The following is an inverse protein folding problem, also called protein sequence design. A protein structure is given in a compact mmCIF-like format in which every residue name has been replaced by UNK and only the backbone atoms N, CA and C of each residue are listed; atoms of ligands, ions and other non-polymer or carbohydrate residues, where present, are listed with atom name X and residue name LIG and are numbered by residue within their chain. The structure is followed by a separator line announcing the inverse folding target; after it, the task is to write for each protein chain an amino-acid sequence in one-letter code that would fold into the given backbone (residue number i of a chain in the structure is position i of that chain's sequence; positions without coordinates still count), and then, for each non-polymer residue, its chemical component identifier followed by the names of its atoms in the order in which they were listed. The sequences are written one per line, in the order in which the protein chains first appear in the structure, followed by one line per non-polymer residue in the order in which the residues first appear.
data_IF_702774713577
#
_entry.id   IF_702774713577
#
_cell.length_a   1.000
_cell.length_b   1.000
_cell.length_c   1.000
_cell.angle_alpha   90.00
_cell.angle_beta   90.00
_cell.angle_gamma   90.00
#
_symmetry.space_group_name_H-M   'P 1'
#
loop_
_entity.id
_entity.type
_entity.pdbx_description
1 polymer ?
#
# COMPACT_ATOMS: atom_id res chain seq x y z
N UNK A 1 15.49 16.30 -55.92
CA UNK A 1 16.28 16.22 -55.46
C UNK A 1 15.89 16.68 -54.20
N UNK A 2 16.63 15.62 -53.13
CA UNK A 2 17.31 15.26 -52.30
C UNK A 2 17.01 16.86 -50.95
N UNK A 3 17.12 15.96 -50.03
CA UNK A 3 17.41 15.39 -49.25
C UNK A 3 16.67 15.62 -47.46
N UNK A 4 16.09 14.45 -47.00
CA UNK A 4 16.54 14.29 -45.93
C UNK A 4 17.61 14.33 -44.93
N UNK A 5 17.33 15.28 -43.61
CA UNK A 5 18.44 14.43 -42.45
C UNK A 5 18.17 14.47 -41.11
N UNK A 6 18.53 13.17 -40.63
CA UNK A 6 18.45 13.35 -38.58
C UNK A 6 19.79 13.40 -38.55
N UNK A 7 19.77 13.41 -37.08
CA UNK A 7 20.59 12.82 -36.01
C UNK A 7 19.91 12.02 -35.18
N UNK A 8 19.81 11.19 -34.12
CA UNK A 8 20.59 10.35 -33.23
C UNK A 8 21.32 11.30 -32.44
N UNK A 9 21.33 10.80 -31.05
CA UNK A 9 20.88 9.54 -30.30
C UNK A 9 22.04 8.89 -29.64
N UNK A 10 21.91 9.68 -27.89
CA UNK A 10 22.75 9.08 -26.81
C UNK A 10 22.30 8.98 -25.74
N UNK A 11 22.08 7.51 -25.33
CA UNK A 11 21.77 7.22 -23.74
C UNK A 11 23.06 7.06 -22.83
N UNK A 12 23.17 7.69 -22.11
CA UNK A 12 24.22 7.22 -21.01
C UNK A 12 23.78 6.86 -19.84
N UNK A 13 23.40 5.59 -19.12
CA UNK A 13 23.21 5.11 -18.13
C UNK A 13 24.26 4.57 -17.40
N UNK A 14 24.17 4.43 -16.28
CA UNK A 14 25.69 4.19 -14.92
C UNK A 14 26.15 5.10 -14.36
N UNK A 15 26.58 5.07 -12.75
CA UNK A 15 26.62 4.60 -12.32
C UNK A 15 27.06 4.81 -10.55
N UNK A 16 27.06 4.37 -10.12
CA UNK A 16 27.35 4.36 -8.72
C UNK A 16 26.72 4.86 -7.17
N UNK A 17 25.33 4.61 -6.63
CA UNK A 17 25.17 4.01 -5.74
C UNK A 17 25.35 2.96 -5.15
N UNK A 18 25.96 2.23 -4.12
CA UNK A 18 25.74 2.60 -2.85
C UNK A 18 26.69 2.00 -1.87
N UNK A 19 27.89 2.72 -1.03
CA UNK A 19 29.05 1.60 -0.24
C UNK A 19 29.17 2.72 1.17
N UNK A 20 27.98 3.09 1.87
CA UNK A 20 28.54 4.02 3.26
C UNK A 20 27.44 4.02 4.28
N UNK A 21 27.42 2.41 5.31
CA UNK A 21 26.64 2.33 6.75
C UNK A 21 27.60 1.15 6.92
N UNK A 22 28.38 2.26 8.17
CA UNK A 22 29.54 1.20 9.33
C UNK A 22 29.62 2.03 9.82
N UNK A 23 29.41 2.93 11.26
CA UNK A 23 30.21 4.10 11.94
C UNK A 23 29.39 3.04 13.26
N UNK A 24 30.80 2.65 14.02
CA UNK A 24 30.70 2.11 15.92
C UNK A 24 30.69 3.50 16.54
N UNK A 25 29.91 3.33 17.47
CA UNK A 25 30.12 4.19 18.90
C UNK A 25 29.46 3.16 20.16
N UNK A 26 31.05 2.69 20.79
CA UNK A 26 30.53 2.54 22.29
C UNK A 26 31.76 2.69 22.62
N UNK A 27 31.14 3.53 24.65
CA UNK A 27 32.11 4.32 25.39
C UNK A 27 32.13 3.65 26.25
N UNK A 28 32.96 2.85 27.47
CA UNK A 28 33.29 2.43 28.64
C UNK A 28 31.87 2.33 29.56
N UNK A 29 31.68 2.02 30.52
CA UNK A 29 32.61 1.93 31.67
C UNK A 29 32.35 0.80 32.49
N UNK A 30 33.80 0.75 33.62
CA UNK A 30 34.10 -0.22 34.56
C UNK A 30 33.08 0.53 36.04
N UNK A 31 32.98 -0.76 36.64
CA UNK A 31 33.59 -0.82 37.80
C UNK A 31 33.64 -1.95 38.88
N UNK A 32 34.16 -2.45 39.74
CA UNK A 32 35.25 -3.85 40.23
C UNK A 32 34.43 -3.38 41.89
N UNK A 33 34.75 -4.74 42.01
CA UNK A 33 35.35 -5.20 44.00
C UNK A 33 34.25 -5.56 44.53
N UNK A 34 34.24 -6.07 46.17
CA UNK A 34 34.61 -7.64 46.37
C UNK A 34 34.38 -7.44 48.05
N UNK A 35 34.34 -9.19 47.97
CA UNK A 35 34.29 -9.63 49.90
C UNK A 35 33.19 -9.88 50.59
N UNK A 36 32.94 -11.10 50.74
CA UNK A 36 32.92 -11.63 52.38
C UNK A 36 31.43 -11.77 53.37
N UNK A 37 31.35 -12.59 53.38
CA UNK A 37 30.58 -13.37 54.83
C UNK A 37 29.54 -12.69 55.23
N UNK A 38 28.59 -13.83 56.19
CA UNK A 38 28.38 -14.83 56.93
C UNK A 38 26.80 -14.98 57.53
N UNK A 39 26.20 -16.31 57.85
CA UNK A 39 25.27 -16.63 59.01
C UNK A 39 24.18 -16.09 58.91
N UNK A 40 22.51 -16.50 58.72
CA UNK A 40 22.36 -17.61 60.02
C UNK A 40 21.22 -18.51 59.52
N UNK A 41 20.60 -19.68 59.75
CA UNK A 41 20.43 -20.15 60.70
C UNK A 41 18.73 -20.65 61.40
N UNK A 42 18.18 -21.62 60.90
CA UNK A 42 17.07 -21.72 62.15
C UNK A 42 16.21 -23.20 60.57
N UNK A 43 15.06 -23.89 60.78
CA UNK A 43 15.18 -24.83 61.95
C UNK A 43 14.47 -26.17 61.99
N UNK A 44 15.11 -27.36 62.01
CA UNK A 44 14.66 -28.21 63.23
C UNK A 44 13.23 -29.06 63.10
N UNK A 45 13.60 -30.09 62.94
CA UNK A 45 12.67 -31.26 63.87
C UNK A 45 13.00 -32.83 63.94
N UNK A 46 13.41 -33.43 64.42
CA UNK A 46 13.75 -35.09 64.78
C UNK A 46 12.82 -36.07 64.95
N UNK A 47 13.07 -37.42 64.55
CA UNK A 47 12.96 -38.39 65.45
C UNK A 47 13.45 -39.62 64.56
N UNK A 48 14.35 -40.31 65.25
CA UNK A 48 14.31 -42.13 65.35
C UNK A 48 14.59 -43.23 64.65
N UNK A 49 15.31 -44.23 65.00
CA UNK A 49 16.06 -44.71 65.46
C UNK A 49 16.73 -45.91 65.47
N UNK A 50 18.13 -46.06 65.75
CA UNK A 50 19.09 -47.40 66.30
C UNK A 50 18.83 -48.88 65.57
N UNK A 51 20.57 -49.26 65.18
CA UNK A 51 20.59 -50.35 65.17
C UNK A 51 22.09 -50.59 64.46
N UNK A 52 23.12 -50.51 65.16
CA UNK A 52 24.54 -51.06 65.18
C UNK A 52 24.83 -52.26 65.19
N UNK A 53 25.69 -52.73 64.21
CA UNK A 53 27.23 -53.18 64.80
C UNK A 53 27.97 -53.68 63.86
N UNK A 54 29.24 -53.53 63.35
CA UNK A 54 30.70 -53.15 64.10
C UNK A 54 31.45 -53.86 63.18
N UNK A 55 32.99 -52.76 62.70
CA UNK A 55 34.21 -53.75 62.30
C UNK A 55 34.64 -52.74 61.59
N UNK A 56 35.60 -52.17 62.12
CA UNK A 56 37.03 -51.31 62.19
C UNK A 56 37.99 -52.34 61.48
N UNK A 57 39.27 -51.60 61.58
CA UNK A 57 39.80 -50.42 60.96
C UNK A 57 41.23 -50.72 59.32
N UNK A 58 41.46 -49.47 58.56
CA UNK A 58 42.39 -48.81 58.63
C UNK A 58 42.97 -48.22 57.07
N UNK A 59 43.64 -47.23 57.33
CA UNK A 59 44.26 -46.46 56.12
C UNK A 59 45.52 -46.65 55.14
N UNK A 60 45.94 -46.52 54.03
CA UNK A 60 46.83 -46.44 53.58
C UNK A 60 46.83 -45.49 52.38
N UNK A 61 47.26 -44.41 53.37
CA UNK A 61 47.55 -42.95 51.79
C UNK A 61 48.91 -43.50 51.19
N UNK A 62 48.65 -44.01 49.92
CA UNK A 62 49.84 -43.58 49.04
C UNK A 62 49.35 -43.47 47.77
N UNK A 63 49.93 -42.41 47.06
CA UNK A 63 49.69 -42.77 45.05
C UNK A 63 48.95 -41.75 44.80
N UNK A 64 49.32 -40.42 44.58
CA UNK A 64 48.70 -39.56 43.56
C UNK A 64 48.84 -40.59 42.16
N UNK A 65 48.41 -41.29 41.98
CA UNK A 65 48.42 -41.92 40.08
C UNK A 65 46.67 -41.09 39.76
N UNK A 66 46.96 -40.27 38.09
CA UNK A 66 46.29 -39.89 37.95
C UNK A 66 44.96 -41.00 36.88
N UNK A 67 43.84 -41.10 37.60
CA UNK A 67 42.95 -41.53 36.90
C UNK A 67 42.08 -40.65 35.85
N UNK A 68 41.66 -40.55 35.13
CA UNK A 68 40.89 -39.35 33.70
C UNK A 68 39.77 -40.62 33.37
N UNK A 69 38.73 -39.84 34.97
CA UNK A 69 37.22 -40.78 34.82
C UNK A 69 36.42 -40.41 35.68
N UNK A 70 35.90 -39.48 36.12
CA UNK A 70 35.00 -38.70 36.98
C UNK A 70 34.62 -37.26 36.18
N UNK A 71 34.34 -37.04 35.12
CA UNK A 71 33.19 -36.02 34.64
C UNK A 71 32.95 -36.47 32.92
N UNK A 72 32.49 -37.42 32.71
CA UNK A 72 31.76 -38.13 31.26
C UNK A 72 30.54 -39.35 31.65
N UNK A 73 29.55 -39.11 32.51
CA UNK A 73 28.91 -39.80 32.55
C UNK A 73 28.00 -40.47 31.56
N UNK A 74 28.21 -39.48 30.40
CA UNK A 74 27.30 -39.90 28.75
C UNK A 74 28.31 -39.46 28.00
N UNK A 75 29.39 -39.67 27.74
CA UNK A 75 30.16 -39.35 27.10
C UNK A 75 30.43 -40.98 25.96
N UNK A 76 29.47 -41.45 24.89
CA UNK A 76 29.64 -42.64 23.44
C UNK A 76 31.12 -42.31 23.65
N UNK A 77 31.95 -43.92 23.51
CA UNK A 77 33.17 -43.88 22.56
C UNK A 77 33.53 -42.90 21.95
N UNK A 78 34.39 -42.33 21.88
CA UNK A 78 35.53 -41.77 20.91
C UNK A 78 34.97 -41.92 19.27
N UNK A 79 35.06 -43.43 18.78
CA UNK A 79 34.59 -44.11 17.46
C UNK A 79 33.25 -43.54 17.24
N UNK A 80 32.23 -43.58 18.02
CA UNK A 80 31.31 -43.52 18.15
C UNK A 80 30.82 -42.00 18.10
N UNK A 81 31.39 -41.30 18.62
CA UNK A 81 31.14 -39.11 18.52
C UNK A 81 31.60 -39.68 16.87
N UNK A 82 32.59 -39.21 16.88
CA UNK A 82 33.27 -39.58 15.40
C UNK A 82 32.09 -39.51 14.10
N UNK A 83 31.52 -40.73 14.30
CA UNK A 83 30.63 -41.69 13.33
C UNK A 83 29.59 -40.70 13.49
N UNK A 84 28.98 -40.34 14.76
CA UNK A 84 28.16 -39.44 14.95
C UNK A 84 27.99 -37.66 14.42
N UNK A 85 29.11 -37.29 14.09
CA UNK A 85 29.00 -36.12 13.79
C UNK A 85 29.29 -36.43 12.32
N UNK A 86 30.37 -37.54 11.66
CA UNK A 86 29.74 -37.90 10.23
C UNK A 86 28.31 -37.62 9.98
N UNK A 87 27.32 -38.32 10.73
CA UNK A 87 26.20 -38.82 10.36
C UNK A 87 25.20 -37.45 10.42
N UNK A 88 25.41 -36.77 11.45
CA UNK A 88 24.91 -35.35 11.65
C UNK A 88 25.18 -34.04 10.33
N UNK A 89 25.90 -34.21 9.46
CA UNK A 89 26.52 -33.46 8.84
C UNK A 89 26.15 -34.11 7.41
N UNK A 90 25.95 -35.76 7.44
CA UNK A 90 25.40 -35.81 5.74
C UNK A 90 23.78 -35.81 5.93
N UNK A 91 23.19 -34.93 4.62
CA UNK A 91 21.84 -34.69 4.28
C UNK A 91 20.92 -36.11 4.00
N UNK A 92 21.84 -36.86 3.66
CA UNK A 92 21.22 -38.49 3.60
C UNK A 92 20.75 -39.12 4.77
N UNK A 93 21.20 -39.34 6.31
CA UNK A 93 20.73 -39.71 7.11
C UNK A 93 19.52 -39.04 7.65
N UNK A 94 18.89 -40.04 8.05
CA UNK A 94 18.06 -39.21 8.74
C UNK A 94 18.55 -38.83 10.45
N UNK A 95 18.90 -38.61 10.89
CA UNK A 95 19.70 -37.99 11.78
C UNK A 95 20.24 -36.49 11.67
N UNK A 96 20.14 -36.42 10.44
CA UNK A 96 20.78 -35.08 9.90
C UNK A 96 20.38 -33.91 11.23
N UNK A 97 21.65 -32.78 11.44
CA UNK A 97 21.70 -31.77 12.66
C UNK A 97 20.53 -30.72 11.74
N UNK A 98 20.90 -30.55 10.22
CA UNK A 98 20.68 -29.60 9.61
C UNK A 98 19.24 -29.61 8.83
N UNK A 99 18.15 -29.94 9.37
CA UNK A 99 16.84 -30.67 8.96
C UNK A 99 15.98 -29.04 9.47
N UNK A 100 15.52 -28.19 8.41
CA UNK A 100 14.12 -27.85 8.93
C UNK A 100 12.98 -27.76 7.88
N UNK A 101 11.86 -27.53 8.35
CA UNK A 101 10.69 -27.07 7.44
C UNK A 101 10.58 -25.93 7.28
N UNK A 102 10.84 -25.81 5.60
CA UNK A 102 9.53 -24.67 5.00
C UNK A 102 8.51 -24.99 4.47
N UNK A 103 7.38 -23.88 4.52
CA UNK A 103 6.09 -24.31 4.28
C UNK A 103 5.88 -23.38 2.76
N UNK A 104 5.30 -24.38 1.85
CA UNK A 104 4.91 -24.12 0.58
C UNK A 104 3.91 -23.66 0.09
N UNK A 105 3.08 -22.83 -0.70
CA UNK A 105 1.62 -22.24 -0.22
C UNK A 105 1.26 -23.71 -1.71
N UNK A 106 -0.07 -24.13 -1.61
CA UNK A 106 -0.67 -24.86 -2.46
C UNK A 106 -1.86 -24.85 -2.69
N UNK A 107 -2.42 -25.26 -3.99
CA UNK A 107 -3.94 -25.10 -4.34
C UNK A 107 -4.48 -26.22 -3.21
N UNK A 108 -6.10 -26.00 -2.64
CA UNK A 108 -6.49 -26.85 -1.60
C UNK A 108 -6.67 -28.10 -2.09
N UNK A 109 -7.09 -28.18 -3.15
CA UNK A 109 -7.67 -29.59 -3.57
C UNK A 109 -6.40 -30.17 -4.00
N UNK A 110 -5.43 -29.75 -3.97
CA UNK A 110 -3.94 -30.32 -4.18
C UNK A 110 -3.35 -30.80 -2.89
N UNK A 111 -3.87 -30.26 -1.70
CA UNK A 111 -3.25 -30.88 -0.45
C UNK A 111 -3.06 -32.17 0.05
N UNK A 112 -4.08 -32.74 -0.48
CA UNK A 112 -4.31 -34.28 -0.56
C UNK A 112 -3.30 -35.12 -0.80
N UNK A 113 -2.53 -34.80 -1.78
CA UNK A 113 -1.60 -35.37 -2.56
C UNK A 113 -0.60 -35.01 -1.99
N UNK A 114 0.30 -34.06 -1.71
CA UNK A 114 1.43 -34.24 -0.58
C UNK A 114 1.30 -35.39 0.90
N UNK A 115 2.05 -35.92 0.86
CA UNK A 115 2.74 -36.90 2.11
C UNK A 115 4.07 -36.19 2.76
N UNK A 116 4.59 -37.51 3.46
CA UNK A 116 5.81 -37.54 3.86
C UNK A 116 6.63 -38.11 2.94
N UNK A 117 7.83 -37.48 2.84
CA UNK A 117 9.06 -38.25 1.85
C UNK A 117 9.53 -39.50 1.96
N UNK A 118 10.55 -40.32 1.55
CA UNK A 118 11.01 -41.25 2.03
C UNK A 118 12.35 -41.33 3.14
N UNK A 119 13.07 -40.11 3.76
CA UNK A 119 13.42 -39.93 4.32
C UNK A 119 13.11 -39.21 5.38
N UNK A 120 11.73 -39.01 5.71
CA UNK A 120 11.10 -37.83 6.66
C UNK A 120 10.19 -38.65 7.73
N UNK A 121 10.72 -38.35 9.23
CA UNK A 121 9.86 -39.29 10.47
C UNK A 121 8.84 -38.20 10.18
N UNK A 122 7.37 -39.05 9.66
CA UNK A 122 5.93 -39.04 10.19
C UNK A 122 5.89 -38.12 11.42
N UNK A 123 6.42 -38.20 12.47
CA UNK A 123 6.09 -37.48 13.45
C UNK A 123 6.52 -36.18 13.62
N UNK A 124 7.85 -35.59 12.79
CA UNK A 124 8.33 -34.53 12.57
C UNK A 124 7.76 -33.64 11.62
N UNK A 125 6.92 -34.09 10.62
CA UNK A 125 6.13 -34.00 9.20
C UNK A 125 4.40 -33.56 10.29
N UNK A 126 4.21 -34.92 10.80
CA UNK A 126 2.85 -34.06 12.24
C UNK A 126 2.71 -32.68 13.02
N UNK A 127 4.22 -32.61 13.05
CA UNK A 127 4.42 -31.86 14.59
C UNK A 127 4.74 -30.29 13.29
N UNK A 128 5.27 -30.07 11.62
CA UNK A 128 4.84 -28.90 10.98
C UNK A 128 3.66 -28.81 10.57
N UNK A 129 3.16 -29.84 10.68
CA UNK A 129 1.56 -29.44 9.93
C UNK A 129 0.84 -28.81 11.38
N UNK A 130 0.89 -29.29 12.50
CA UNK A 130 0.22 -28.80 13.50
C UNK A 130 0.52 -27.06 13.36
N UNK A 131 2.18 -26.62 13.29
CA UNK A 131 2.94 -25.35 13.50
C UNK A 131 2.58 -24.54 12.58
N UNK A 132 1.73 -25.01 11.47
CA UNK A 132 0.87 -24.47 10.24
C UNK A 132 1.16 -22.48 10.28
N UNK A 133 1.00 -21.73 9.70
CA UNK A 133 0.90 -20.12 9.97
C UNK A 133 -0.44 -20.29 8.91
N UNK A 134 -0.95 -20.64 7.90
CA UNK A 134 -2.15 -20.44 6.92
C UNK A 134 -2.38 -21.74 6.53
N UNK A 135 -4.14 -21.71 6.62
CA UNK A 135 -4.05 -22.85 5.65
C UNK A 135 -4.18 -23.30 3.71
N UNK A 136 -3.57 -24.12 3.30
CA UNK A 136 -3.02 -24.03 2.04
C UNK A 136 -0.98 -24.39 1.91
N UNK A 137 -0.62 -24.04 3.52
CA UNK A 137 0.50 -24.34 3.60
C UNK A 137 0.80 -25.85 3.66
N UNK A 138 1.52 -26.68 3.01
CA UNK A 138 2.47 -28.02 3.13
C UNK A 138 3.94 -27.51 3.20
N UNK A 139 4.36 -27.93 4.74
CA UNK A 139 5.94 -28.63 4.87
C UNK A 139 6.94 -29.24 3.84
N UNK A 140 7.78 -28.86 3.99
CA UNK A 140 8.72 -29.17 2.87
C UNK A 140 10.03 -29.20 3.44
N UNK A 141 10.73 -30.63 3.62
CA UNK A 141 11.80 -30.83 4.13
C UNK A 141 13.18 -30.20 3.43
N UNK A 142 13.84 -29.43 4.32
CA UNK A 142 14.76 -28.83 3.54
C UNK A 142 15.89 -29.58 4.60
N UNK A 143 16.81 -30.50 3.88
CA UNK A 143 17.90 -31.07 4.70
C UNK A 143 19.42 -30.62 4.20
N UNK A 144 19.69 -30.11 5.00
CA UNK A 144 21.03 -29.54 4.51
C UNK A 144 21.17 -28.13 3.71
N UNK A 145 22.73 -27.56 3.26
CA UNK A 145 22.81 -26.84 2.65
C UNK A 145 22.13 -26.18 1.06
N UNK A 146 22.23 -27.80 0.33
CA UNK A 146 21.65 -27.76 -1.01
C UNK A 146 20.13 -27.72 -0.89
N UNK A 147 19.43 -27.79 -0.05
CA UNK A 147 17.94 -27.82 -0.19
C UNK A 147 17.95 -26.37 0.01
N UNK A 148 18.00 -25.16 1.31
CA UNK A 148 18.40 -24.14 1.09
C UNK A 148 18.77 -23.14 -0.23
N UNK A 149 20.08 -24.02 -1.09
CA UNK A 149 20.42 -23.18 -2.45
C UNK A 149 19.11 -23.80 -3.27
N UNK A 150 18.48 -24.50 -3.18
CA UNK A 150 17.85 -24.78 -4.24
C UNK A 150 16.33 -24.14 -4.16
N UNK A 151 16.15 -23.66 -2.62
CA UNK A 151 15.01 -22.48 -2.13
C UNK A 151 15.21 -21.42 -2.70
N UNK A 152 16.66 -20.61 -2.43
CA UNK A 152 17.19 -19.44 -3.07
C UNK A 152 16.76 -19.35 -4.49
N UNK A 153 16.83 -20.30 -5.07
CA UNK A 153 16.96 -20.56 -6.68
C UNK A 153 15.55 -20.42 -7.29
N UNK A 154 14.63 -20.81 -6.37
CA UNK A 154 12.98 -20.53 -6.73
C UNK A 154 12.84 -19.59 -6.43
N UNK A 155 13.19 -18.59 -5.38
CA UNK A 155 12.73 -17.43 -4.70
C UNK A 155 13.16 -16.41 -5.86
N UNK A 156 14.54 -16.87 -6.70
CA UNK A 156 15.35 -15.60 -7.40
C UNK A 156 14.20 -15.71 -8.89
N UNK A 157 14.07 -17.08 -9.41
CA UNK A 157 12.58 -17.42 -10.86
C UNK A 157 11.93 -16.84 -10.21
N UNK A 158 11.13 -16.50 -8.70
CA UNK A 158 9.62 -16.29 -8.63
C UNK A 158 9.95 -15.11 -8.61
N UNK A 159 10.41 -14.24 -7.99
CA UNK A 159 10.53 -12.59 -8.02
C UNK A 159 11.06 -12.08 -9.39
N UNK A 160 11.65 -12.86 -10.50
CA UNK A 160 11.75 -12.36 -11.72
C UNK A 160 10.52 -12.75 -12.31
N UNK A 161 9.40 -13.60 -12.40
CA UNK A 161 8.43 -13.49 -12.70
C UNK A 161 7.55 -12.23 -12.29
N UNK A 162 7.23 -12.50 -10.99
CA UNK A 162 6.92 -10.75 -9.62
C UNK A 162 6.64 -9.98 -10.84
N UNK A 163 8.40 -9.33 -10.97
CA UNK A 163 8.66 -8.12 -11.73
C UNK A 163 7.74 -7.83 -13.17
N UNK A 164 8.09 -9.31 -14.09
CA UNK A 164 7.54 -9.15 -15.05
C UNK A 164 6.38 -9.15 -14.93
N UNK A 165 5.05 -9.84 -13.81
CA UNK A 165 3.51 -9.05 -13.87
C UNK A 165 3.57 -7.88 -13.86
N UNK A 166 4.64 -7.33 -12.33
CA UNK A 166 4.35 -5.61 -12.16
C UNK A 166 4.65 -4.93 -13.37
N UNK A 167 5.45 -5.26 -14.37
CA UNK A 167 5.52 -4.56 -15.51
C UNK A 167 4.87 -4.33 -16.21
N UNK A 168 3.78 -5.33 -16.93
CA UNK A 168 2.90 -5.87 -17.67
C UNK A 168 1.65 -5.27 -16.96
N UNK A 169 1.52 -5.45 -15.88
CA UNK A 169 0.41 -3.82 -15.15
C UNK A 169 0.42 -2.50 -14.93
N UNK A 170 2.40 -1.97 -14.89
CA UNK A 170 2.40 -0.85 -15.46
C UNK A 170 2.29 -0.53 -16.57
N UNK A 171 2.72 -1.57 -17.45
CA UNK A 171 2.60 -1.01 -19.28
C UNK A 171 1.20 -1.04 -19.32
N UNK A 172 0.29 -1.63 -18.64
CA UNK A 172 -1.22 -2.06 -19.22
C UNK A 172 -1.94 -0.63 -18.57
N UNK A 173 -1.14 0.33 -17.06
CA UNK A 173 -1.83 1.02 -16.46
C UNK A 173 -1.70 2.45 -17.54
N UNK A 174 -0.45 2.17 -18.53
CA UNK A 174 0.28 3.49 -18.99
C UNK A 174 -0.47 3.48 -20.20
N UNK A 175 -0.82 2.46 -20.58
CA UNK A 175 -1.53 2.41 -21.67
C UNK A 175 -2.94 3.06 -22.04
N UNK A 176 -3.38 2.65 -20.78
CA UNK A 176 -4.78 3.26 -20.06
C UNK A 176 -4.65 4.85 -20.05
N UNK A 177 -3.45 5.23 -19.05
CA UNK A 177 -3.18 6.61 -19.10
C UNK A 177 -3.67 7.43 -19.87
N UNK A 178 -2.28 6.80 -21.20
CA UNK A 178 -2.43 7.66 -22.24
C UNK A 178 -3.38 7.78 -23.15
N UNK A 179 -4.56 6.77 -23.41
CA UNK A 179 -6.08 7.14 -24.30
C UNK A 179 -6.58 7.85 -23.38
N UNK A 180 -6.72 7.58 -21.98
CA UNK A 180 -7.35 8.70 -21.26
C UNK A 180 -7.34 10.08 -21.64
N UNK A 181 -5.86 10.47 -21.62
CA UNK A 181 -5.43 12.24 -21.84
C UNK A 181 -5.34 12.10 -23.29
N UNK A 182 -5.04 11.37 -23.98
CA UNK A 182 -4.67 11.61 -25.49
C UNK A 182 -6.43 11.52 -26.13
N UNK A 183 -6.93 10.55 -26.01
CA UNK A 183 -8.37 10.52 -26.46
C UNK A 183 -9.74 10.80 -26.51
N UNK A 184 -9.88 10.52 -24.93
CA UNK A 184 -11.23 10.84 -23.81
C UNK A 184 -11.42 11.74 -23.84
N UNK A 185 -10.11 12.37 -23.18
CA UNK A 185 -10.41 13.72 -22.99
C UNK A 185 -10.95 14.77 -23.87
N UNK A 186 -10.24 14.76 -25.20
CA UNK A 186 -10.40 15.64 -26.07
C UNK A 186 -11.90 15.31 -27.00
N UNK A 187 -11.89 13.81 -26.77
CA UNK A 187 -13.99 13.54 -27.37
C UNK A 187 -14.61 14.09 -26.61
N UNK A 188 -14.33 13.88 -25.71
CA UNK A 188 -15.33 14.58 -24.46
C UNK A 188 -15.34 15.69 -24.31
N UNK A 189 -14.43 16.58 -24.36
CA UNK A 189 -14.36 18.41 -24.94
C UNK A 189 -15.17 18.47 -26.12
N UNK A 190 -14.58 17.71 -27.10
CA UNK A 190 -15.14 17.99 -28.77
C UNK A 190 -16.69 17.95 -28.46
N UNK A 191 -17.01 16.71 -27.92
CA UNK A 191 -18.68 16.40 -27.64
C UNK A 191 -19.55 17.30 -26.93
N UNK A 192 -19.14 18.26 -25.53
CA UNK A 192 -19.32 18.93 -25.10
C UNK A 192 -19.79 20.19 -26.07
N UNK A 193 -18.76 20.65 -26.67
CA UNK A 193 -18.85 21.70 -27.64
C UNK A 193 -19.78 21.53 -28.55
N UNK A 194 -19.64 20.36 -29.39
CA UNK A 194 -20.78 19.51 -30.66
C UNK A 194 -22.37 19.52 -29.81
N UNK A 195 -22.62 19.66 -28.30
CA UNK A 195 -23.85 19.67 -27.87
C UNK A 195 -24.24 20.64 -27.71
N UNK A 196 -23.48 21.74 -27.00
CA UNK A 196 -23.42 23.06 -26.98
C UNK A 196 -23.94 23.84 -28.58
N UNK A 197 -23.37 23.65 -29.58
CA UNK A 197 -23.75 24.15 -30.23
C UNK A 197 -25.12 23.56 -31.12
N UNK A 198 -25.32 21.94 -31.14
CA UNK A 198 -26.25 21.50 -31.28
C UNK A 198 -27.74 21.78 -30.32
N UNK A 199 -27.48 22.34 -29.57
CA UNK A 199 -28.38 22.69 -28.23
C UNK A 199 -29.02 24.11 -28.62
N UNK A 200 -28.05 24.95 -29.23
CA UNK A 200 -28.25 26.38 -29.69
C UNK A 200 -29.33 25.76 -30.79
N UNK A 201 -28.39 25.34 -32.13
CA UNK A 201 -29.28 25.08 -33.29
C UNK A 201 -30.87 24.52 -33.27
N UNK A 202 -31.21 23.29 -31.99
CA UNK A 202 -32.16 22.77 -31.77
C UNK A 202 -32.97 23.90 -31.26
N UNK A 203 -32.76 24.88 -30.64
CA UNK A 203 -33.23 26.02 -29.54
C UNK A 203 -33.73 27.21 -30.73
N UNK A 204 -32.57 27.64 -31.95
CA UNK A 204 -32.86 28.07 -32.76
C UNK A 204 -34.28 27.97 -34.00
N UNK A 205 -33.96 26.30 -34.11
CA UNK A 205 -35.47 25.39 -34.83
C UNK A 205 -36.77 25.46 -34.22
N UNK A 206 -36.77 25.19 -32.91
CA UNK A 206 -37.67 25.33 -31.99
C UNK A 206 -38.26 26.32 -31.85
N UNK A 207 -37.69 27.41 -32.19
CA UNK A 207 -38.16 29.06 -31.59
C UNK A 207 -39.23 29.68 -33.03
N UNK A 208 -37.94 28.82 -34.38
CA UNK A 208 -38.58 29.26 -35.96
C UNK A 208 -39.97 28.33 -36.18
N UNK A 209 -39.90 27.22 -35.39
CA UNK A 209 -41.31 26.21 -35.52
C UNK A 209 -42.05 26.75 -34.65
N UNK A 210 -42.04 27.47 -33.21
CA UNK A 210 -43.06 27.77 -32.76
C UNK A 210 -43.88 29.36 -33.39
N UNK A 211 -42.66 30.31 -34.12
CA UNK A 211 -43.48 31.45 -34.42
C UNK A 211 -44.13 31.09 -35.75
N UNK A 212 -43.93 30.06 -36.40
CA UNK A 212 -44.21 29.60 -37.59
C UNK A 212 -45.51 29.47 -37.48
N UNK A 213 -45.72 28.30 -36.38
CA UNK A 213 -46.87 27.66 -35.69
C UNK A 213 -47.95 28.79 -35.46
N UNK A 214 -47.47 29.39 -34.77
CA UNK A 214 -48.08 30.85 -34.17
C UNK A 214 -48.87 31.91 -34.99
N UNK A 215 -48.30 31.85 -35.73
CA UNK A 215 -48.28 33.14 -37.03
C UNK A 215 -49.82 33.57 -37.08
N UNK A 216 -50.55 34.64 -36.71
CA UNK A 216 -51.77 34.93 -36.95
C UNK A 216 -53.32 33.76 -36.01
N UNK A 217 -52.48 33.55 -35.17
CA UNK A 217 -52.90 32.92 -33.64
C UNK A 217 -52.69 34.27 -32.59
N UNK A 218 -53.59 35.02 -31.60
CA UNK A 218 -53.43 35.64 -30.86
C UNK A 218 -52.48 35.18 -29.42
N UNK A 219 -51.33 36.17 -29.42
CA UNK A 219 -50.57 35.32 -28.28
C UNK A 219 -51.26 34.63 -26.96
N UNK A 220 -50.67 33.43 -26.36
CA UNK A 220 -51.09 32.96 -25.16
C UNK A 220 -50.77 33.74 -23.75
N UNK A 221 -51.47 33.56 -23.55
CA UNK A 221 -50.71 34.21 -21.47
C UNK A 221 -49.77 33.48 -20.87
N UNK A 222 -49.33 32.15 -21.37
CA UNK A 222 -48.09 31.38 -20.87
C UNK A 222 -47.06 32.04 -21.50
N UNK A 223 -47.07 32.78 -23.26
CA UNK A 223 -45.98 33.61 -24.02
C UNK A 223 -46.05 34.60 -23.22
N UNK A 224 -46.33 35.59 -22.81
CA UNK A 224 -46.69 36.57 -21.87
C UNK A 224 -45.83 36.89 -20.60
N UNK A 225 -46.34 35.26 -19.70
CA UNK A 225 -45.11 35.38 -18.90
C UNK A 225 -44.25 35.29 -19.24
N UNK A 226 -44.02 34.42 -20.18
CA UNK A 226 -42.23 34.11 -20.96
C UNK A 226 -41.35 35.14 -21.23
N UNK A 227 -42.12 35.94 -21.84
CA UNK A 227 -41.88 37.68 -22.46
C UNK A 227 -41.21 38.12 -21.07
N UNK A 228 -42.30 38.81 -20.16
CA UNK A 228 -42.11 39.03 -19.17
C UNK A 228 -40.46 38.61 -18.02
N UNK A 229 -40.28 37.34 -18.43
CA UNK A 229 -39.15 36.72 -17.69
C UNK A 229 -37.84 37.10 -18.36
N UNK A 230 -38.15 37.04 -19.61
CA UNK A 230 -37.04 37.34 -20.64
C UNK A 230 -36.65 38.57 -20.41
N UNK A 231 -37.47 40.01 -20.66
CA UNK A 231 -37.53 41.54 -20.40
C UNK A 231 -36.94 41.39 -18.91
N UNK A 232 -37.39 40.49 -17.85
CA UNK A 232 -36.39 40.94 -16.43
C UNK A 232 -35.47 40.72 -16.82
N UNK A 233 -34.51 39.78 -17.65
CA UNK A 233 -33.43 38.86 -17.48
C UNK A 233 -32.42 40.10 -18.51
N UNK A 234 -33.00 40.37 -19.81
CA UNK A 234 -32.33 41.54 -20.51
C UNK A 234 -32.35 42.66 -19.46
N UNK A 235 -32.94 43.15 -19.12
CA UNK A 235 -32.62 44.92 -18.63
C UNK A 235 -31.56 44.59 -17.48
N UNK A 236 -31.69 43.30 -16.49
CA UNK A 236 -30.67 42.92 -16.03
C UNK A 236 -29.12 42.54 -16.40
N UNK A 237 -28.97 42.50 -18.13
CA UNK A 237 -28.10 42.09 -18.98
C UNK A 237 -27.11 43.69 -18.90
N UNK A 238 -28.20 44.08 -19.71
CA UNK A 238 -28.06 45.12 -20.52
C UNK A 238 -27.71 46.56 -19.21
N UNK A 239 -27.80 46.31 -18.05
CA UNK A 239 -27.06 47.16 -17.06
C UNK A 239 -25.88 47.80 -17.07
N UNK A 240 -25.63 49.01 -17.48
CA UNK A 240 -24.44 49.60 -17.70
C UNK A 240 -22.98 49.29 -16.88
N UNK A 241 -23.42 49.13 -15.49
CA UNK A 241 -22.90 49.10 -14.06
C UNK A 241 -22.62 47.44 -14.10
N UNK A 242 -22.83 46.53 -14.79
CA UNK A 242 -22.51 45.55 -15.39
C UNK A 242 -21.27 44.95 -15.77
N UNK A 243 -21.31 45.87 -17.16
CA UNK A 243 -20.50 46.04 -18.07
C UNK A 243 -18.81 47.36 -17.34
N UNK A 244 -19.57 48.18 -16.75
CA UNK A 244 -18.26 49.06 -16.10
C UNK A 244 -17.69 48.43 -15.16
N UNK A 245 -18.24 47.54 -14.57
CA UNK A 245 -17.72 46.59 -13.08
C UNK A 245 -16.67 45.75 -13.88
N UNK A 246 -17.17 44.72 -15.15
CA UNK A 246 -15.98 44.09 -15.60
C UNK A 246 -14.65 44.94 -16.27
N UNK A 247 -14.81 45.96 -16.77
CA UNK A 247 -14.12 46.59 -17.41
C UNK A 247 -12.89 47.00 -15.54
N UNK A 248 -13.72 47.57 -14.83
CA UNK A 248 -12.92 47.84 -13.95
C UNK A 248 -11.90 46.96 -13.03
N UNK A 249 -12.60 45.43 -13.18
CA UNK A 249 -12.01 44.10 -12.53
C UNK A 249 -10.85 44.02 -13.74
N UNK A 250 -10.67 43.77 -15.31
CA UNK A 250 -9.81 43.76 -15.83
C UNK A 250 -8.78 44.68 -15.53
N UNK A 251 -9.35 46.12 -15.61
CA UNK A 251 -7.94 46.58 -15.34
C UNK A 251 -7.22 46.87 -14.19
N UNK A 252 -8.20 46.60 -12.96
CA UNK A 252 -7.07 46.18 -11.57
C UNK A 252 -6.15 44.62 -12.04
N UNK A 253 -7.13 44.17 -12.48
CA UNK A 253 -5.82 42.98 -13.03
C UNK A 253 -4.73 43.08 -13.50
N UNK A 254 -4.91 44.07 -14.56
CA UNK A 254 -3.63 43.82 -15.51
C UNK A 254 -2.58 44.98 -14.59
N UNK A 255 -3.44 45.94 -13.69
CA UNK A 255 -2.55 46.63 -12.49
C UNK A 255 -1.70 45.49 -11.97
N UNK A 256 -2.33 44.97 -11.05
CA UNK A 256 -1.77 43.65 -10.02
C UNK A 256 -1.17 42.55 -10.78
N UNK A 257 -0.98 42.32 -12.72
CA UNK A 257 0.26 41.49 -13.21
C UNK A 257 1.12 42.57 -13.07
N UNK A 258 1.25 43.54 -13.93
CA UNK A 258 1.75 44.14 -13.94
C UNK A 258 3.26 44.69 -12.66
N UNK A 259 1.97 44.74 -11.39
CA UNK A 259 3.20 44.97 -10.12
C UNK A 259 3.26 43.32 -9.61
N UNK A 260 3.14 42.62 -10.22
CA UNK A 260 3.36 40.88 -10.12
C UNK A 260 4.61 40.70 -10.48
N UNK A 261 4.56 41.13 -12.11
CA UNK A 261 5.50 40.69 -13.32
C UNK A 261 7.19 41.89 -12.51
N UNK A 262 6.56 43.03 -11.76
CA UNK A 262 7.72 43.87 -11.55
C UNK A 262 8.25 43.00 -10.44
N UNK A 263 7.39 43.05 -9.22
CA UNK A 263 8.05 42.15 -7.83
C UNK A 263 8.87 40.74 -8.40
N UNK A 264 8.64 40.37 -9.49
CA UNK A 264 8.82 39.01 -9.82
C UNK A 264 10.44 39.23 -10.54
N UNK A 265 10.70 40.19 -11.39
CA UNK A 265 11.40 40.66 -11.67
C UNK A 265 12.46 40.84 -10.67
N UNK A 266 12.30 41.79 -9.84
CA UNK A 266 13.08 42.21 -8.86
C UNK A 266 13.57 41.33 -7.83
N UNK A 267 12.39 40.59 -7.50
CA UNK A 267 12.80 39.05 -6.37
C UNK A 267 13.75 38.13 -7.70
N UNK A 268 13.97 37.73 -8.83
CA UNK A 268 15.02 37.04 -9.35
C UNK A 268 16.29 38.05 -9.95
N UNK A 269 16.30 38.71 -9.50
CA UNK A 269 17.34 39.86 -9.23
C UNK A 269 18.67 38.74 -8.71
N UNK A 270 19.92 38.34 -8.82
CA UNK A 270 20.85 37.37 -8.57
C UNK A 270 21.21 37.77 -6.71
N UNK A 271 20.49 37.78 -5.77
CA UNK A 271 20.83 38.14 -4.69
C UNK A 271 19.59 37.51 -3.57
N UNK A 272 18.43 37.25 -3.87
CA UNK A 272 17.87 36.36 -3.07
C UNK A 272 17.87 34.99 -3.59
N UNK A 273 18.65 34.24 -2.79
CA UNK A 273 18.69 32.87 -3.08
C UNK A 273 17.75 32.17 -2.37
N UNK A 274 16.34 32.02 -3.14
CA UNK A 274 15.51 31.22 -3.45
C UNK A 274 16.02 29.94 -3.61
N UNK A 275 16.61 29.17 -3.43
CA UNK A 275 17.13 27.94 -3.86
C UNK A 275 16.97 26.88 -2.66
N UNK A 276 15.99 26.81 -1.47
CA UNK A 276 15.89 25.83 -0.56
C UNK A 276 14.16 26.33 -0.27
N UNK A 277 13.23 25.55 -1.41
CA UNK A 277 12.05 25.13 -1.08
C UNK A 277 11.68 24.93 0.04
N UNK A 278 10.21 24.54 0.16
CA UNK A 278 9.79 23.66 1.33
C UNK A 278 10.64 22.48 1.04
N UNK A 279 11.52 21.77 1.78
CA UNK A 279 12.00 20.86 2.26
C UNK A 279 10.96 19.46 1.49
N UNK A 280 11.54 18.40 0.45
CA UNK A 280 10.93 17.72 -0.27
C UNK A 280 10.15 16.28 -0.01
N UNK A 281 11.01 16.50 1.58
CA UNK A 281 10.60 15.07 2.30
C UNK A 281 8.53 16.07 3.53
N UNK A 282 8.46 17.51 3.60
CA UNK A 282 7.30 17.82 4.10
C UNK A 282 6.40 17.66 2.58
N UNK A 283 6.87 18.29 1.20
CA UNK A 283 6.17 18.02 0.19
C UNK A 283 5.48 17.11 -0.04
N UNK A 284 6.33 15.53 0.13
CA UNK A 284 5.46 14.43 0.03
C UNK A 284 4.90 14.35 1.35
N UNK A 285 5.16 14.22 2.22
CA UNK A 285 3.88 14.06 3.71
C UNK A 285 2.85 14.98 3.22
N UNK A 286 2.57 16.41 3.23
CA UNK A 286 1.93 16.50 2.24
C UNK A 286 1.38 16.47 1.03
N UNK A 287 1.71 15.75 -0.17
CA UNK A 287 0.87 15.08 -0.83
C UNK A 287 0.25 14.11 -0.78
N UNK A 288 0.58 12.88 0.66
CA UNK A 288 0.07 12.15 0.96
C UNK A 288 -0.87 12.47 1.85
N UNK A 289 -0.89 13.42 2.60
CA UNK A 289 -2.20 13.94 2.90
C UNK A 289 -3.31 14.49 2.04
N UNK A 290 -3.12 15.05 1.00
CA UNK A 290 -3.79 15.31 0.39
C UNK A 290 -4.65 13.98 -0.45
N UNK A 291 -3.62 13.01 -1.02
CA UNK A 291 -4.35 11.91 -0.97
C UNK A 291 -5.14 11.72 -0.21
N UNK A 292 -4.68 11.36 1.30
CA UNK A 292 -6.13 10.91 2.17
C UNK A 292 -6.99 11.07 2.45
N UNK A 293 -7.12 13.25 2.04
CA UNK A 293 -7.85 14.12 2.42
C UNK A 293 -9.14 13.65 0.98
N UNK A 294 -8.52 13.81 -0.30
CA UNK A 294 -8.94 13.53 -1.78
C UNK A 294 -9.76 11.73 -0.98
N UNK A 295 -9.51 10.76 -0.72
CA UNK A 295 -9.93 9.66 -0.79
C UNK A 295 -11.36 9.79 0.11
N UNK A 296 -10.97 10.42 1.84
CA UNK A 296 -12.16 10.94 2.04
C UNK A 296 -13.25 12.03 2.15
N UNK A 297 -12.66 12.75 0.89
CA UNK A 297 -13.79 13.59 0.14
C UNK A 297 -14.53 12.77 -0.86
N UNK A 298 -13.77 11.88 -1.60
CA UNK A 298 -14.54 10.71 -2.46
C UNK A 298 -15.70 10.54 -1.62
N UNK A 299 -15.44 9.67 -0.77
CA UNK A 299 -16.30 8.85 0.90
C UNK A 299 -17.32 9.48 0.58
N UNK A 300 -17.02 10.89 1.54
CA UNK A 300 -18.16 11.99 1.73
C UNK A 300 -19.62 12.48 0.62
N UNK A 301 -18.51 12.33 -0.42
CA UNK A 301 -19.14 12.69 -1.83
C UNK A 301 -20.40 11.54 -2.00
N UNK A 302 -19.68 10.49 -1.79
CA UNK A 302 -20.67 9.39 -2.21
C UNK A 302 -21.81 9.03 -1.26
N UNK A 303 -21.24 9.31 0.13
CA UNK A 303 -22.69 8.67 1.15
C UNK A 303 -23.24 10.04 1.02
N UNK A 304 -23.47 11.11 0.69
CA UNK A 304 -24.17 12.27 0.53
C UNK A 304 -24.96 12.17 -0.65
N UNK A 305 -24.48 11.99 -1.51
CA UNK A 305 -25.28 11.39 -2.83
C UNK A 305 -25.79 10.02 -2.62
N UNK A 306 -26.24 9.00 -1.86
CA UNK A 306 -26.60 8.12 -1.64
C UNK A 306 -27.83 8.67 -0.79
N UNK A 307 -27.06 8.95 0.49
CA UNK A 307 -28.31 10.14 1.09
C UNK A 307 -29.37 10.45 0.77
N UNK A 308 -28.71 11.47 -0.40
CA UNK A 308 -29.83 12.38 -1.02
C UNK A 308 -30.25 11.37 -1.93
N UNK A 309 -30.11 10.73 -2.55
CA UNK A 309 -30.91 9.66 -3.25
C UNK A 309 -31.80 8.75 -2.41
N UNK A 310 -31.52 8.26 -1.66
CA UNK A 310 -32.56 7.39 -0.78
C UNK A 310 -33.87 8.88 0.04
N UNK A 311 -33.50 9.66 0.27
CA UNK A 311 -33.83 10.64 0.09
C UNK A 311 -35.10 11.56 -0.55
N UNK A 312 -34.76 11.17 -1.56
CA UNK A 312 -35.71 11.17 -3.27
C UNK A 312 -36.49 10.13 -2.93
N UNK A 313 -35.95 8.93 -2.98
CA UNK A 313 -37.32 7.98 -3.02
C UNK A 313 -37.67 7.83 -2.03
N UNK A 314 -37.28 8.08 -0.38
CA UNK A 314 -38.46 8.52 0.56
C UNK A 314 -39.52 9.59 0.29
N UNK A 315 -39.13 10.41 -0.58
CA UNK A 315 -39.63 11.70 -0.57
C UNK A 315 -40.98 11.11 -1.30
N UNK A 316 -40.52 10.32 -2.17
CA UNK A 316 -41.76 9.83 -3.38
C UNK A 316 -42.41 8.93 -2.66
N UNK A 317 -42.16 8.12 -1.49
CA UNK A 317 -43.46 7.26 -0.99
C UNK A 317 -44.17 8.25 -0.33
N UNK A 318 -43.58 8.59 0.60
CA UNK A 318 -44.60 9.59 1.48
C UNK A 318 -44.99 11.06 0.96
N UNK A 319 -44.95 11.53 -0.07
CA UNK A 319 -45.95 12.40 -0.79
C UNK A 319 -45.83 12.11 -2.39
N UNK A 320 -46.57 11.24 -2.52
CA UNK A 320 -47.52 10.70 -3.57
C UNK A 320 -48.35 12.12 -4.10
N UNK A 321 -47.77 12.71 -5.69
CA UNK A 321 -48.34 13.84 -6.16
C UNK A 321 -49.70 13.49 -6.14
N UNK A 322 -50.23 15.12 -5.13
CA UNK A 322 -51.75 15.17 -5.27
C UNK A 322 -52.21 14.91 -6.57
N UNK A 323 -53.29 13.78 -6.76
CA UNK A 323 -53.92 13.32 -7.86
C UNK A 323 -54.11 14.51 -8.65
N UNK A 324 -54.27 14.85 -10.29
CA UNK A 324 -54.84 15.44 -11.24
C UNK A 324 -56.35 15.66 -11.30
N UNK A 325 -56.76 16.67 -10.41
CA UNK A 325 -58.18 17.17 -10.33
C UNK A 325 -58.73 16.56 -11.46
N UNK A 326 -59.60 15.63 -10.97
CA UNK A 326 -60.97 15.48 -12.42
C UNK A 326 -61.22 16.91 -12.68
N UNK A 327 -61.01 17.59 -14.04
CA UNK A 327 -62.09 18.18 -14.30
C UNK A 327 -63.14 18.23 -14.29
N UNK A 328 -64.25 18.48 -13.71
CA UNK A 328 -65.69 18.63 -14.07
C UNK A 328 -66.27 18.78 -15.36
N UNK A 329 -66.66 17.60 -15.91
CA UNK A 329 -67.08 17.42 -16.96
C UNK A 329 -68.79 18.62 -16.83
N UNK A 330 -69.11 19.92 -16.93
CA UNK A 330 -70.03 20.41 -16.81
C UNK A 330 -70.90 20.17 -17.93
N UNK A 331 -72.05 19.40 -17.58
CA UNK A 331 -73.89 19.37 -18.50
C UNK A 331 -74.54 20.75 -18.13
#
# INVERSE_FOLDING_TARGET
MFSLNRPAGQSVFGGGGTSMFGQSSNQQQLQQQQLQQQQQQQQQQPAQALGQQQGTPNPQLAGSLWQPGSLSSYQKPIPDQIKLITEKWDPSNPNCAFKTYLYNKVDEHTVPLYGPGPNEDPKEWEEALRQKPAPNYIPVLCAGFPSIIARLTLQRRVIVEFNNKLHAINASLDAILSRHDLEHTVRAFNARRRHAELSKRCLMLASRVQVLRNKGYALSGDEDALKQRLQKIDKSIQDPALSARMEELWSRLIILRGYADNLKDEINKPGFAESDGLGEEIEAKAKKILEDYDKQLQHLKKQVEEARKDFEDWEKQHNPAPAPKATAAAQ
#
